data_IF_795898953225
#
_entry.id   IF_795898953225
#
_cell.length_a   1.000
_cell.length_b   1.000
_cell.length_c   1.000
_cell.angle_alpha   90.00
_cell.angle_beta   90.00
_cell.angle_gamma   90.00
#
_symmetry.space_group_name_H-M   'P 1'
#
loop_
_entity.id
_entity.type
_entity.pdbx_description
1 polymer ?
#
# COMPACT_ATOMS: atom_id res chain seq x y z
N UNK A 1 45.71 29.22 -41.03
CA UNK A 1 45.80 29.90 -39.92
C UNK A 1 45.74 29.13 -38.64
N UNK A 2 46.09 29.47 -37.47
CA UNK A 2 45.83 28.13 -36.52
C UNK A 2 46.06 29.44 -34.95
N UNK A 3 45.10 29.38 -34.57
CA UNK A 3 44.61 29.81 -33.18
C UNK A 3 44.16 29.26 -31.86
N UNK A 4 45.69 28.52 -31.44
CA UNK A 4 45.43 27.85 -30.18
C UNK A 4 44.67 29.05 -28.76
N UNK A 5 44.28 28.61 -27.93
CA UNK A 5 44.02 29.30 -27.00
C UNK A 5 43.59 28.21 -25.63
N UNK A 6 44.69 28.80 -24.80
CA UNK A 6 44.90 27.94 -23.62
C UNK A 6 44.21 28.40 -22.40
N UNK A 7 43.74 27.08 -21.48
CA UNK A 7 43.56 27.22 -20.23
C UNK A 7 43.61 27.58 -19.40
N UNK A 8 42.58 28.08 -18.32
CA UNK A 8 43.39 28.03 -16.75
C UNK A 8 42.53 26.91 -15.56
N UNK A 9 44.20 26.19 -15.33
CA UNK A 9 44.07 25.18 -14.13
C UNK A 9 43.34 26.12 -12.81
N UNK A 10 42.54 24.94 -12.53
CA UNK A 10 41.84 25.73 -10.91
C UNK A 10 42.32 24.52 -10.08
N UNK A 11 42.89 25.54 -9.07
CA UNK A 11 43.86 24.72 -8.03
C UNK A 11 43.06 24.45 -6.98
N UNK A 12 42.24 23.02 -6.68
CA UNK A 12 41.67 23.17 -5.38
C UNK A 12 42.50 22.26 -4.08
N UNK A 13 42.39 23.23 -3.29
CA UNK A 13 43.57 22.86 -1.97
C UNK A 13 42.40 21.83 -1.33
N UNK A 14 42.69 21.17 -1.28
CA UNK A 14 42.43 20.07 -0.13
C UNK A 14 42.54 20.29 1.17
N UNK A 15 41.80 21.42 2.04
CA UNK A 15 41.56 21.58 3.42
C UNK A 15 40.95 19.99 3.92
N UNK A 16 42.12 19.38 4.33
CA UNK A 16 41.68 17.83 5.64
C UNK A 16 41.59 18.62 6.92
N UNK A 17 40.61 18.94 7.17
CA UNK A 17 40.27 19.45 8.84
C UNK A 17 39.42 18.35 9.43
N UNK A 18 39.42 17.31 9.69
CA UNK A 18 38.66 16.47 10.72
C UNK A 18 38.52 16.91 12.10
N UNK A 19 37.77 17.53 12.25
CA UNK A 19 37.20 18.17 13.05
C UNK A 19 36.53 16.67 14.19
N UNK A 20 37.07 16.48 15.32
CA UNK A 20 36.50 15.28 16.36
C UNK A 20 34.84 15.78 16.51
N UNK A 21 33.97 14.78 16.21
CA UNK A 21 32.55 15.09 16.89
C UNK A 21 32.67 14.68 18.71
N UNK A 22 32.05 15.32 19.66
CA UNK A 22 32.43 14.46 20.68
C UNK A 22 31.43 14.01 21.14
N UNK A 23 31.93 12.65 21.77
CA UNK A 23 31.13 11.93 22.42
C UNK A 23 29.69 12.38 23.33
N UNK A 24 28.88 11.72 22.73
CA UNK A 24 27.23 11.88 23.31
C UNK A 24 27.61 10.69 25.22
N UNK A 25 27.28 11.96 26.00
CA UNK A 25 27.47 11.54 27.64
C UNK A 25 26.30 10.36 27.54
N UNK A 26 26.69 8.69 27.37
CA UNK A 26 25.88 8.12 28.31
C UNK A 26 25.40 8.04 29.62
N UNK A 27 23.50 9.18 30.03
CA UNK A 27 23.60 9.05 30.88
C UNK A 27 22.50 8.24 31.53
N UNK A 28 22.38 7.04 32.91
CA UNK A 28 21.34 5.93 32.77
C UNK A 28 20.40 6.60 32.85
N UNK A 29 19.30 6.24 32.37
CA UNK A 29 17.29 6.39 32.65
C UNK A 29 17.25 5.59 33.68
N UNK A 30 17.27 5.61 34.64
CA UNK A 30 15.95 5.15 35.67
C UNK A 30 15.13 5.25 35.36
N UNK A 31 14.13 4.58 34.51
CA UNK A 31 13.02 4.64 34.23
C UNK A 31 11.95 3.96 35.40
N UNK A 32 10.93 4.43 36.14
CA UNK A 32 10.66 3.88 37.05
C UNK A 32 9.97 2.24 36.65
N UNK A 33 9.40 0.84 37.77
CA UNK A 33 9.27 0.15 37.64
C UNK A 33 7.88 0.45 38.05
N UNK A 34 7.35 -0.26 36.66
CA UNK A 34 5.40 -0.66 36.45
C UNK A 34 5.31 -1.56 37.20
N UNK A 35 5.07 -1.99 38.71
CA UNK A 35 4.55 -2.90 39.43
C UNK A 35 3.49 -3.26 38.77
N UNK A 36 2.99 -4.65 38.43
CA UNK A 36 2.46 -5.42 37.80
C UNK A 36 1.85 -5.55 38.81
N UNK A 37 0.63 -5.21 39.55
CA UNK A 37 -0.42 -5.87 40.31
C UNK A 37 -1.20 -6.52 39.83
N UNK A 38 -1.05 -8.14 40.31
CA UNK A 38 -1.12 -9.05 40.28
C UNK A 38 -2.33 -9.55 41.58
N UNK A 39 -3.62 -8.43 41.07
CA UNK A 39 -4.83 -8.71 41.65
C UNK A 39 -6.02 -9.02 41.59
N UNK A 40 -6.88 -9.92 41.25
CA UNK A 40 -7.96 -10.30 40.61
C UNK A 40 -8.30 -10.52 39.85
N UNK A 41 -8.46 -11.84 39.25
CA UNK A 41 -10.19 -12.13 39.17
C UNK A 41 -10.26 -13.86 39.36
N UNK A 42 -10.01 -14.02 40.39
CA UNK A 42 -10.93 -15.46 41.15
C UNK A 42 -12.18 -15.14 41.55
N UNK A 43 -13.07 -15.82 41.39
CA UNK A 43 -14.46 -16.16 41.23
C UNK A 43 -15.32 -15.62 39.67
N UNK A 44 -15.76 -17.11 39.22
CA UNK A 44 -17.31 -17.12 39.23
C UNK A 44 -17.14 -18.83 39.09
N UNK A 45 -17.87 -19.28 40.24
CA UNK A 45 -18.28 -20.43 40.29
C UNK A 45 -19.90 -20.31 39.81
N UNK A 46 -20.47 -21.68 39.25
CA UNK A 46 -21.43 -22.52 39.59
C UNK A 46 -22.81 -22.41 39.74
N UNK A 47 -23.68 -21.93 39.11
CA UNK A 47 -24.66 -21.91 39.50
C UNK A 47 -25.78 -22.81 38.57
N UNK A 48 -25.93 -24.21 38.57
CA UNK A 48 -26.82 -24.96 38.10
C UNK A 48 -28.57 -24.38 38.92
N UNK A 49 -29.25 -24.18 38.57
CA UNK A 49 -30.88 -24.35 38.54
C UNK A 49 -31.68 -24.58 38.17
N UNK A 50 -32.46 -25.97 38.01
CA UNK A 50 -33.46 -26.10 37.49
C UNK A 50 -34.47 -25.19 37.90
N UNK A 51 -35.75 -25.35 36.34
CA UNK A 51 -36.85 -24.69 35.86
C UNK A 51 -37.72 -25.38 35.08
N UNK A 52 -38.14 -26.19 35.64
CA UNK A 52 -39.53 -27.04 35.35
C UNK A 52 -40.43 -26.33 35.12
N UNK A 53 -40.98 -25.82 34.17
CA UNK A 53 -42.74 -24.78 34.44
C UNK A 53 -42.66 -24.59 33.30
N UNK A 54 -43.71 -25.01 31.93
CA UNK A 54 -45.00 -24.46 32.03
C UNK A 54 -45.50 -25.73 31.13
N UNK A 55 -46.55 -26.14 30.90
CA UNK A 55 -46.84 -27.45 30.10
C UNK A 55 -48.37 -27.00 30.08
N UNK A 56 -48.68 -25.77 29.28
CA UNK A 56 -49.42 -25.72 29.26
C UNK A 56 -50.31 -24.79 27.41
N UNK A 57 -50.74 -25.28 26.37
CA UNK A 57 -51.05 -24.72 25.41
C UNK A 57 -50.73 -25.22 24.33
N UNK A 58 -50.97 -26.57 23.88
CA UNK A 58 -51.23 -26.81 22.47
C UNK A 58 -52.37 -26.21 22.29
N UNK A 59 -51.83 -26.49 20.21
CA UNK A 59 -53.27 -25.84 19.53
C UNK A 59 -53.89 -24.21 19.30
N UNK A 60 -52.89 -23.58 18.45
CA UNK A 60 -53.45 -22.66 17.91
C UNK A 60 -52.87 -21.70 17.87
N UNK A 61 -51.74 -21.88 16.77
CA UNK A 61 -50.87 -20.99 16.18
C UNK A 61 -49.82 -21.62 15.11
N UNK A 62 -50.35 -22.41 13.87
CA UNK A 62 -49.45 -23.00 12.62
C UNK A 62 -49.84 -22.31 11.10
N UNK A 63 -49.67 -21.10 11.28
CA UNK A 63 -50.50 -20.12 10.09
C UNK A 63 -49.97 -18.89 10.29
N UNK A 64 -48.44 -18.64 10.53
CA UNK A 64 -47.38 -17.43 10.69
C UNK A 64 -45.82 -17.06 10.76
N UNK A 65 -45.44 -18.64 9.97
CA UNK A 65 -44.19 -18.30 10.37
C UNK A 65 -43.69 -19.17 8.82
N UNK A 66 -44.02 -18.30 7.75
CA UNK A 66 -43.84 -19.00 6.15
C UNK A 66 -43.82 -18.26 4.84
N UNK A 67 -43.46 -16.63 5.54
CA UNK A 67 -43.72 -15.40 4.92
C UNK A 67 -41.92 -14.60 5.15
N UNK A 68 -41.23 -15.70 6.05
CA UNK A 68 -40.04 -14.79 6.02
C UNK A 68 -38.86 -15.49 5.81
N UNK A 69 -39.15 -16.28 4.64
CA UNK A 69 -37.68 -16.51 3.99
C UNK A 69 -37.51 -16.13 2.30
N UNK A 70 -38.17 -14.95 2.08
CA UNK A 70 -37.89 -13.83 1.08
C UNK A 70 -36.61 -12.92 1.60
N UNK A 71 -35.45 -13.90 1.53
CA UNK A 71 -34.18 -13.73 1.89
C UNK A 71 -33.74 -12.06 1.06
N UNK A 72 -33.55 -11.62 2.06
CA UNK A 72 -32.54 -10.27 1.74
C UNK A 72 -30.85 -10.73 1.07
N UNK A 73 -31.26 -11.54 -0.27
CA UNK A 73 -29.86 -11.42 -0.72
C UNK A 73 -29.25 -9.88 -1.32
N UNK A 74 -29.21 -9.06 -0.21
CA UNK A 74 -28.48 -7.90 -0.23
C UNK A 74 -27.04 -8.44 -0.81
N UNK A 75 -27.28 -8.51 -2.02
CA UNK A 75 -25.93 -8.79 -3.22
C UNK A 75 -25.47 -7.43 -2.74
N UNK A 76 -24.87 -6.82 -1.82
CA UNK A 76 -24.25 -5.10 -1.87
C UNK A 76 -23.81 -5.08 -3.12
N UNK A 77 -23.65 -4.40 -4.48
CA UNK A 77 -22.43 -4.52 -5.36
C UNK A 77 -20.73 -4.22 -4.79
N UNK A 78 -20.45 -5.67 -4.65
CA UNK A 78 -18.83 -5.78 -4.48
C UNK A 78 -18.61 -5.47 -5.92
N UNK A 79 -17.23 -4.79 -5.63
CA UNK A 79 -16.10 -4.62 -6.82
C UNK A 79 -15.91 -6.07 -7.16
N UNK A 80 -15.85 -6.62 -8.21
CA UNK A 80 -15.50 -7.91 -8.47
C UNK A 80 -14.10 -8.19 -8.51
N UNK A 81 -13.32 -9.00 -7.86
CA UNK A 81 -11.75 -8.89 -7.37
C UNK A 81 -11.45 -8.97 -8.66
N UNK A 82 -9.67 -8.43 -8.97
CA UNK A 82 -9.19 -8.81 -10.36
C UNK A 82 -8.83 -10.14 -10.39
N UNK A 83 -8.44 -10.84 -11.70
CA UNK A 83 -8.91 -12.02 -11.76
C UNK A 83 -6.47 -12.10 -12.16
N UNK A 84 -6.27 -11.79 -11.40
CA UNK A 84 -4.47 -12.23 -11.04
C UNK A 84 -4.14 -13.35 -10.56
N UNK A 85 -3.55 -14.48 -11.24
CA UNK A 85 -3.31 -15.54 -10.83
C UNK A 85 -1.87 -15.17 -10.04
N UNK A 86 -1.41 -15.20 -8.82
CA UNK A 86 0.30 -15.09 -8.05
C UNK A 86 1.06 -16.18 -8.33
N UNK A 87 0.94 -16.63 -9.22
CA UNK A 87 2.28 -17.87 -9.46
C UNK A 87 2.52 -17.58 -11.15
N UNK A 88 1.72 -16.75 -12.23
CA UNK A 88 1.73 -16.57 -13.49
C UNK A 88 2.34 -14.97 -13.02
N UNK A 89 1.52 -14.03 -12.17
CA UNK A 89 1.99 -12.77 -12.44
C UNK A 89 3.57 -12.50 -11.36
N UNK A 90 4.14 -13.59 -10.80
CA UNK A 90 5.57 -13.39 -9.96
C UNK A 90 6.48 -14.20 -11.32
N UNK A 91 6.09 -15.28 -12.20
CA UNK A 91 6.79 -15.48 -13.35
C UNK A 91 6.91 -14.17 -14.14
N UNK A 92 6.08 -13.81 -14.43
CA UNK A 92 5.81 -12.30 -15.51
C UNK A 92 6.58 -11.23 -14.79
N UNK A 93 7.04 -11.26 -13.57
CA UNK A 93 7.79 -10.35 -12.77
C UNK A 93 9.43 -10.86 -12.82
N UNK A 94 9.47 -11.94 -12.50
CA UNK A 94 10.91 -11.78 -12.85
C UNK A 94 11.38 -12.08 -14.36
N UNK A 95 10.76 -12.28 -15.51
CA UNK A 95 10.88 -12.55 -16.65
C UNK A 95 11.09 -10.84 -16.67
N UNK A 96 10.60 -10.19 -16.29
CA UNK A 96 10.46 -9.02 -16.47
C UNK A 96 11.69 -7.85 -15.64
N UNK A 97 12.15 -7.87 -14.60
CA UNK A 97 13.24 -7.57 -13.80
C UNK A 97 14.19 -8.35 -13.79
N UNK A 98 14.11 -9.22 -13.47
CA UNK A 98 15.71 -10.16 -13.23
C UNK A 98 16.38 -10.37 -14.72
N UNK A 99 17.02 -9.20 -14.61
CA UNK A 99 18.05 -8.72 -15.68
C UNK A 99 19.24 -9.56 -15.66
N UNK A 100 20.00 -10.39 -14.52
CA UNK A 100 21.27 -10.96 -14.46
C UNK A 100 20.59 -12.51 -14.36
N UNK A 101 19.32 -12.85 -14.33
CA UNK A 101 18.87 -14.43 -14.78
C UNK A 101 19.38 -15.74 -13.22
N UNK A 102 19.38 -14.95 -12.47
CA UNK A 102 19.85 -15.47 -11.38
C UNK A 102 18.35 -16.13 -10.57
N UNK A 103 17.08 -15.68 -10.91
CA UNK A 103 15.95 -16.02 -10.10
C UNK A 103 15.30 -15.37 -9.24
N UNK A 104 16.35 -13.88 -9.01
CA UNK A 104 15.53 -13.16 -7.94
C UNK A 104 15.65 -11.80 -8.69
N UNK A 105 14.70 -10.73 -8.04
CA UNK A 105 15.38 -9.37 -8.13
C UNK A 105 15.63 -8.58 -7.08
N UNK A 106 16.73 -8.61 -7.54
CA UNK A 106 17.32 -7.52 -6.09
C UNK A 106 18.29 -6.24 -6.56
N UNK A 107 18.71 -5.51 -5.79
CA UNK A 107 19.70 -4.19 -5.72
C UNK A 107 19.17 -3.29 -6.93
N UNK A 108 19.65 -3.21 -8.16
CA UNK A 108 19.67 -2.07 -9.50
C UNK A 108 18.11 -2.45 -9.62
N UNK A 109 17.89 -4.26 -9.87
CA UNK A 109 16.64 -4.76 -10.73
C UNK A 109 14.87 -3.78 -9.85
N UNK A 110 15.24 -4.12 -8.59
CA UNK A 110 14.42 -3.79 -7.55
C UNK A 110 13.77 -2.12 -8.03
N UNK A 111 15.20 -1.39 -7.95
CA UNK A 111 15.20 0.22 -8.85
C UNK A 111 13.84 0.38 -9.75
N UNK A 112 13.56 -0.89 -10.91
CA UNK A 112 12.64 -1.00 -12.04
C UNK A 112 11.21 -0.72 -11.57
N UNK A 113 10.85 -1.68 -10.25
CA UNK A 113 9.97 -2.26 -9.31
C UNK A 113 9.47 -1.44 -8.35
N UNK A 114 9.64 0.14 -8.57
CA UNK A 114 9.21 0.75 -7.27
C UNK A 114 8.12 0.14 -6.10
N UNK A 115 7.06 -0.28 -6.83
CA UNK A 115 6.03 -1.34 -5.89
C UNK A 115 6.48 -1.74 -5.01
N UNK A 116 7.08 -2.86 -5.73
CA UNK A 116 7.55 -3.88 -4.62
C UNK A 116 8.72 -3.44 -3.82
N UNK A 117 9.82 -2.64 -4.27
CA UNK A 117 10.64 -1.92 -3.53
C UNK A 117 9.82 -1.47 -2.49
N UNK A 118 8.88 -0.34 -2.32
CA UNK A 118 8.38 0.19 -1.27
C UNK A 118 7.89 -1.04 -0.20
N UNK A 119 7.98 -1.88 -0.34
CA UNK A 119 7.23 -2.53 0.43
C UNK A 119 8.13 -4.23 0.59
N UNK A 120 9.76 -3.70 0.25
CA UNK A 120 10.59 -4.80 -0.11
C UNK A 120 10.41 -5.67 1.64
N UNK A 121 10.47 -5.03 2.64
CA UNK A 121 10.26 -6.12 3.86
C UNK A 121 8.93 -6.82 4.13
N UNK A 122 7.76 -7.29 3.14
CA UNK A 122 6.82 -7.51 2.88
C UNK A 122 7.14 -8.99 2.17
N UNK A 123 7.50 -8.82 1.16
CA UNK A 123 8.23 -9.40 0.17
C UNK A 123 9.45 -10.38 0.43
N UNK A 124 10.36 -9.86 0.54
CA UNK A 124 11.52 -10.24 1.67
C UNK A 124 11.56 -11.34 2.81
N UNK A 125 10.95 -12.38 2.54
CA UNK A 125 10.45 -13.00 3.96
C UNK A 125 11.62 -13.55 4.19
N UNK A 126 12.51 -13.95 3.94
CA UNK A 126 14.35 -14.68 3.95
C UNK A 126 15.26 -13.28 4.83
N UNK A 127 15.24 -12.20 3.98
CA UNK A 127 15.63 -11.28 4.73
C UNK A 127 17.31 -11.22 4.09
N UNK A 128 16.81 -11.68 2.72
CA UNK A 128 18.42 -11.68 1.55
C UNK A 128 18.79 -10.36 1.09
N UNK A 129 17.78 -9.18 1.22
CA UNK A 129 17.82 -8.25 0.57
C UNK A 129 17.84 -8.51 -1.33
N UNK A 130 17.07 -9.71 -1.68
CA UNK A 130 16.25 -9.98 -2.58
C UNK A 130 14.74 -10.43 -2.96
N UNK A 131 14.54 -10.78 -3.81
CA UNK A 131 12.66 -11.13 -3.63
C UNK A 131 13.13 -12.16 -5.09
N UNK A 132 12.24 -13.37 -4.74
CA UNK A 132 11.97 -14.35 -5.11
C UNK A 132 11.13 -14.43 -5.94
N UNK A 133 10.66 -15.49 -6.96
CA UNK A 133 9.26 -15.36 -7.19
C UNK A 133 8.67 -16.35 -6.34
N UNK A 134 9.12 -17.44 -5.57
CA UNK A 134 7.82 -17.52 -4.42
C UNK A 134 8.04 -16.47 -3.44
N UNK A 135 8.62 -16.12 -3.03
CA UNK A 135 8.03 -14.73 -2.61
C UNK A 135 6.70 -13.87 -2.87
N UNK A 136 7.09 -13.60 -4.18
CA UNK A 136 5.98 -12.34 -5.32
C UNK A 136 5.17 -13.25 -5.12
N UNK A 137 5.16 -14.47 -5.28
CA UNK A 137 3.65 -15.13 -5.72
C UNK A 137 2.65 -15.28 -4.25
N UNK A 138 3.47 -15.48 -3.18
CA UNK A 138 3.12 -15.50 -1.78
C UNK A 138 2.17 -14.11 -1.45
N UNK A 139 3.47 -12.96 -1.60
CA UNK A 139 3.10 -11.92 -0.91
C UNK A 139 1.29 -11.49 -2.13
N UNK A 140 1.59 -11.98 -3.51
CA UNK A 140 0.24 -11.18 -4.20
C UNK A 140 -1.33 -12.28 -3.81
N UNK A 141 -1.17 -13.36 -3.42
CA UNK A 141 -1.55 -14.24 -3.44
C UNK A 141 -2.36 -14.08 -1.52
N UNK A 142 -1.51 -13.44 -0.79
CA UNK A 142 -1.71 -12.78 0.61
C UNK A 142 -2.92 -11.38 0.51
N UNK A 143 -2.21 -10.26 -0.83
CA UNK A 143 -2.85 -9.44 -1.21
C UNK A 143 -4.17 -9.75 -1.75
N UNK A 144 -4.32 -10.39 -2.68
CA UNK A 144 -5.78 -10.75 -2.99
C UNK A 144 -7.08 -12.01 -2.24
N UNK A 145 -5.89 -12.41 -1.01
CA UNK A 145 -7.20 -13.56 -0.37
C UNK A 145 -8.57 -13.48 -0.20
N UNK A 146 -8.64 -11.79 0.00
CA UNK A 146 -9.84 -11.48 0.31
C UNK A 146 -10.56 -11.36 -0.50
N UNK A 147 -10.40 -11.33 -1.69
CA UNK A 147 -11.87 -10.78 -2.80
C UNK A 147 -11.90 -9.84 -2.95
N UNK A 148 -11.42 -8.70 -1.89
CA UNK A 148 -11.77 -7.18 -2.37
C UNK A 148 -11.92 -7.38 -3.56
N UNK A 149 -11.93 -6.60 -4.15
CA UNK A 149 -12.32 -5.78 -5.82
C UNK A 149 -11.37 -4.29 -5.59
N UNK A 150 -11.81 -3.68 -4.47
CA UNK A 150 -11.09 -2.28 -4.73
C UNK A 150 -11.66 -2.15 -2.86
N UNK A 151 -10.51 -0.98 -2.95
CA UNK A 151 -11.12 -0.03 -1.72
C UNK A 151 -10.41 1.70 -2.09
N UNK A 152 -11.36 2.17 -0.91
CA UNK A 152 -11.07 4.06 -0.82
C UNK A 152 -9.66 3.99 -0.24
N UNK A 153 -9.34 5.03 -1.86
CA UNK A 153 -7.66 5.53 -0.93
C UNK A 153 -7.81 7.16 -1.28
N UNK A 154 -7.26 7.77 -0.42
CA UNK A 154 -7.09 9.29 -0.22
C UNK A 154 -5.15 8.98 0.29
N UNK A 155 -5.35 9.80 -1.03
CA UNK A 155 -3.36 10.40 -1.33
C UNK A 155 -2.86 11.67 -0.78
N UNK A 156 -2.16 12.04 0.38
CA UNK A 156 -1.76 12.89 0.27
C UNK A 156 -0.07 13.52 -0.26
N UNK A 157 -0.35 14.43 -0.76
CA UNK A 157 1.48 14.87 -1.67
C UNK A 157 1.66 16.04 -0.46
N UNK A 158 2.95 16.53 -0.42
CA UNK A 158 3.91 17.23 0.26
C UNK A 158 4.97 17.50 -0.57
N UNK A 159 5.08 18.69 -1.26
CA UNK A 159 6.45 19.32 -1.57
C UNK A 159 6.77 20.41 -1.04
N UNK A 160 8.00 19.81 -0.19
CA UNK A 160 9.32 20.85 0.01
C UNK A 160 8.54 21.08 1.77
N UNK A 161 7.92 20.03 2.14
CA UNK A 161 6.74 20.35 3.57
C UNK A 161 5.83 21.14 3.75
N UNK A 162 5.11 21.30 2.39
CA UNK A 162 3.97 21.96 2.22
C UNK A 162 2.95 21.17 1.29
N UNK A 163 2.15 21.43 1.40
CA UNK A 163 0.62 20.90 0.59
C UNK A 163 0.97 20.95 -0.68
N UNK A 164 0.91 20.20 -1.66
CA UNK A 164 0.96 20.40 -2.74
C UNK A 164 -0.49 20.35 -3.58
N UNK A 165 -1.35 21.00 -3.79
CA UNK A 165 -2.62 21.16 -4.28
C UNK A 165 -2.32 21.30 -5.67
N UNK A 166 -3.38 20.86 -6.86
CA UNK A 166 -3.41 20.68 -8.59
C UNK A 166 -2.06 20.10 -8.64
N UNK A 167 -2.15 19.04 -8.38
CA UNK A 167 -1.07 18.07 -8.33
C UNK A 167 -1.77 17.18 -8.68
N UNK A 168 -1.42 16.67 -9.89
CA UNK A 168 -2.12 14.99 -10.81
C UNK A 168 -1.40 13.66 -10.07
N UNK A 169 -1.96 13.30 -9.38
CA UNK A 169 -1.68 11.60 -9.11
C UNK A 169 -2.12 10.47 -9.98
N UNK A 170 -1.40 9.32 -10.55
CA UNK A 170 -1.61 8.63 -11.00
C UNK A 170 -1.01 6.96 -10.57
N UNK A 171 -1.54 6.26 -10.09
CA UNK A 171 -1.07 5.22 -10.06
C UNK A 171 -1.02 3.55 -11.12
N UNK A 172 -0.13 3.66 -12.06
CA UNK A 172 0.42 2.53 -12.87
C UNK A 172 0.00 1.78 -12.68
N UNK A 173 -0.81 0.62 -13.00
CA UNK A 173 -0.30 -0.78 -12.09
C UNK A 173 1.07 -1.22 -12.81
N UNK A 174 1.87 -2.12 -11.77
CA UNK A 174 3.05 -2.58 -12.57
C UNK A 174 2.66 -4.06 -13.08
N UNK A 175 3.29 -3.81 -14.64
CA UNK A 175 2.90 -4.66 -16.09
C UNK A 175 2.56 -6.10 -15.60
N UNK A 176 3.62 -6.61 -14.41
CA UNK A 176 3.03 -8.21 -14.17
C UNK A 176 1.52 -8.27 -13.39
N UNK A 177 0.98 -7.36 -13.15
CA UNK A 177 0.05 -7.60 -12.81
C UNK A 177 -1.61 -7.45 -14.04
N UNK A 178 -0.98 -7.42 -15.01
CA UNK A 178 -1.89 -7.83 -16.57
C UNK A 178 -2.85 -6.32 -16.49
N UNK A 179 -3.48 -6.43 -17.48
CA UNK A 179 -4.83 -5.96 -17.89
C UNK A 179 -5.76 -5.68 -16.90
N UNK A 180 -6.16 -6.59 -15.61
CA UNK A 180 -7.16 -6.59 -15.03
C UNK A 180 -7.30 -5.54 -13.61
N UNK A 181 -5.93 -5.35 -13.25
CA UNK A 181 -6.21 -4.35 -12.82
C UNK A 181 -5.83 -3.11 -13.55
N UNK A 182 -6.89 -2.09 -12.91
CA UNK A 182 -6.65 -0.84 -13.93
C UNK A 182 -6.20 0.76 -13.41
N UNK A 183 -5.83 1.54 -13.38
CA UNK A 183 -4.60 2.38 -13.65
C UNK A 183 -6.07 3.38 -12.48
N UNK A 184 -5.25 4.47 -11.68
CA UNK A 184 -6.02 4.94 -10.71
C UNK A 184 -5.65 5.89 -10.60
N UNK A 185 -6.53 7.31 -10.95
CA UNK A 185 -5.54 9.02 -10.77
C UNK A 185 -6.70 9.30 -9.92
N UNK A 186 -6.13 10.62 -9.21
CA UNK A 186 -7.12 12.23 -8.45
C UNK A 186 -5.94 13.31 -8.93
N UNK A 187 -6.45 14.23 -8.73
CA UNK A 187 -6.08 15.50 -8.42
C UNK A 187 -6.08 16.11 -7.14
N UNK A 188 -4.95 16.74 -6.56
CA UNK A 188 -4.86 17.02 -5.15
C UNK A 188 -5.69 18.54 -5.03
N UNK A 189 -6.82 18.63 -4.30
CA UNK A 189 -7.04 19.85 -3.57
C UNK A 189 -6.17 21.06 -2.97
N UNK A 190 -6.65 21.91 -2.47
CA UNK A 190 -5.43 23.01 -2.04
C UNK A 190 -4.90 22.57 -0.76
N UNK A 191 -5.63 21.62 -0.34
CA UNK A 191 -4.78 20.54 1.14
C UNK A 191 -3.73 19.69 0.87
N UNK A 192 -3.40 19.55 -0.50
CA UNK A 192 -2.61 18.37 -0.88
C UNK A 192 -2.96 16.99 -0.96
N UNK A 193 -4.40 17.03 -0.67
CA UNK A 193 -5.25 15.64 -0.77
C UNK A 193 -5.49 15.41 -1.65
N UNK A 194 -5.49 14.07 -2.32
CA UNK A 194 -6.37 13.65 -3.54
C UNK A 194 -7.31 12.49 -3.09
N UNK A 195 -8.34 11.77 -3.54
CA UNK A 195 -9.00 10.73 -3.80
C UNK A 195 -9.02 10.30 -4.90
N UNK A 196 -8.51 9.11 -5.14
CA UNK A 196 -7.73 8.28 -6.13
C UNK A 196 -8.87 7.45 -6.44
N UNK A 197 -9.62 7.25 -7.90
CA UNK A 197 -10.40 6.12 -8.37
C UNK A 197 -9.88 5.40 -10.05
N UNK A 198 -10.29 4.56 -9.89
CA UNK A 198 -10.22 4.16 -11.46
C UNK A 198 -11.12 4.35 -12.35
N UNK A 199 -11.08 5.27 -13.82
CA UNK A 199 -11.88 5.40 -14.47
C UNK A 199 -13.08 5.00 -14.51
N UNK A 200 -14.41 5.85 -14.44
CA UNK A 200 -15.71 5.69 -14.28
C UNK A 200 -16.55 4.12 -15.29
N UNK A 201 -15.91 3.87 -16.36
CA UNK A 201 -16.21 3.27 -17.68
C UNK A 201 -15.82 1.90 -16.93
N UNK A 202 -14.97 1.94 -16.39
CA UNK A 202 -14.75 0.11 -15.64
C UNK A 202 -15.26 0.02 -14.09
N UNK A 203 -15.79 0.90 -13.21
CA UNK A 203 -16.50 0.73 -12.40
C UNK A 203 -18.17 0.59 -12.66
N UNK A 204 -18.69 -0.87 -12.48
CA UNK A 204 -20.51 -1.03 -12.67
C UNK A 204 -21.13 0.62 -12.37
N UNK A 205 -22.26 0.40 -13.13
CA UNK A 205 -23.35 1.66 -12.82
C UNK A 205 -23.37 1.64 -12.06
N UNK A 206 -24.11 1.07 -10.75
CA UNK A 206 -24.92 1.56 -9.59
C UNK A 206 -23.23 1.60 -8.33
N UNK A 207 -22.57 1.43 -8.58
CA UNK A 207 -20.94 2.00 -7.98
C UNK A 207 -20.38 3.40 -8.34
N UNK A 208 -20.55 4.15 -9.63
CA UNK A 208 -19.63 4.45 -10.21
C UNK A 208 -19.70 6.24 -9.31
N UNK A 209 -20.27 6.11 -8.38
CA UNK A 209 -20.29 7.21 -7.17
C UNK A 209 -19.28 6.68 -5.89
N UNK A 210 -18.83 5.93 -5.93
CA UNK A 210 -17.38 5.03 -5.31
C UNK A 210 -16.11 5.24 -6.09
N UNK A 211 -15.04 5.76 -4.98
CA UNK A 211 -13.75 6.16 -5.69
C UNK A 211 -13.00 5.12 -5.19
N UNK A 212 -12.86 4.16 -6.24
CA UNK A 212 -12.32 2.80 -5.48
C UNK A 212 -10.75 2.62 -6.60
N UNK A 213 -9.86 1.98 -5.97
CA UNK A 213 -8.38 1.19 -6.47
C UNK A 213 -8.33 0.31 -6.22
N UNK A 214 -8.42 -0.76 -7.45
CA UNK A 214 -8.00 -2.36 -7.31
C UNK A 214 -6.54 -2.57 -6.69
N UNK A 215 -7.10 -3.69 -5.77
CA UNK A 215 -5.71 -3.97 -5.00
C UNK A 215 -4.67 -4.54 -5.96
N UNK A 216 -3.23 -4.03 -5.50
CA UNK A 216 -2.22 -3.92 -6.43
C UNK A 216 -1.25 -3.48 -5.72
N UNK A 217 -0.01 -3.62 -6.79
CA UNK A 217 1.48 -2.98 -6.95
C UNK A 217 1.27 -1.79 -7.54
N UNK A 218 1.71 -0.75 -7.75
CA UNK A 218 1.84 0.77 -8.81
C UNK A 218 2.67 1.24 -8.58
N UNK A 219 3.56 1.67 -9.44
CA UNK A 219 4.45 3.03 -9.64
C UNK A 219 3.69 3.97 -9.63
N UNK A 220 3.80 5.52 -8.79
CA UNK A 220 2.91 6.53 -8.71
C UNK A 220 3.79 7.55 -8.91
N UNK A 221 2.71 7.88 -10.52
CA UNK A 221 3.70 9.57 -11.02
C UNK A 221 2.83 10.74 -10.57
N UNK A 222 3.41 11.68 -10.32
CA UNK A 222 3.07 12.72 -9.80
C UNK A 222 3.70 14.21 -10.84
N UNK A 223 2.79 14.63 -11.39
CA UNK A 223 2.71 15.82 -12.08
C UNK A 223 1.84 17.41 -11.51
N UNK A 224 2.47 18.36 -11.94
CA UNK A 224 1.73 19.59 -11.85
C UNK A 224 1.90 20.48 -12.85
N UNK A 225 0.84 20.85 -13.01
CA UNK A 225 1.03 22.05 -14.19
C UNK A 225 1.56 23.04 -13.95
N UNK A 226 2.12 23.76 -13.03
CA UNK A 226 2.68 25.02 -12.89
C UNK A 226 3.88 24.92 -11.82
N UNK A 227 4.58 23.69 -11.36
CA UNK A 227 5.46 23.66 -10.51
C UNK A 227 6.11 22.39 -11.40
N UNK A 228 7.48 22.84 -11.72
CA UNK A 228 8.41 21.61 -12.31
C UNK A 228 8.57 20.69 -11.01
N UNK A 229 8.31 19.72 -11.42
CA UNK A 229 8.69 18.58 -10.25
C UNK A 229 10.11 17.84 -10.77
N UNK A 230 10.89 17.47 -10.07
CA UNK A 230 12.10 16.20 -10.29
C UNK A 230 11.31 15.12 -11.15
N UNK A 231 12.42 14.80 -12.17
CA UNK A 231 11.84 13.56 -13.06
C UNK A 231 11.31 12.28 -11.92
N UNK A 232 12.28 11.97 -11.02
CA UNK A 232 12.00 11.03 -9.91
C UNK A 232 10.93 10.80 -9.59
N UNK A 233 10.10 11.50 -9.57
CA UNK A 233 8.40 11.92 -9.36
C UNK A 233 7.37 11.63 -10.64
N UNK A 234 8.28 11.89 -11.76
CA UNK A 234 7.05 12.02 -13.23
C UNK A 234 7.85 10.83 -13.95
N UNK A 235 8.37 11.42 -15.33
CA UNK A 235 8.71 10.01 -16.07
C UNK A 235 9.94 9.07 -15.54
N UNK A 236 10.34 9.30 -14.65
CA UNK A 236 11.55 8.38 -14.51
C UNK A 236 11.04 8.27 -12.75
N UNK A 237 9.85 7.80 -12.29
CA UNK A 237 9.35 8.10 -11.18
C UNK A 237 9.99 6.24 -10.01
N UNK A 238 10.65 6.81 -9.36
CA UNK A 238 10.76 6.15 -8.48
C UNK A 238 9.94 5.81 -7.13
N UNK A 239 8.70 6.45 -7.11
CA UNK A 239 7.65 5.86 -5.81
C UNK A 239 7.02 5.29 -6.36
N UNK A 240 6.85 3.85 -5.35
CA UNK A 240 6.10 2.81 -5.64
C UNK A 240 4.76 2.72 -4.58
N UNK A 241 3.83 2.04 -4.43
CA UNK A 241 2.98 2.25 -3.72
C UNK A 241 2.28 0.74 -4.04
N UNK A 242 1.76 -0.19 -2.86
CA UNK A 242 1.16 -1.25 -3.12
C UNK A 242 0.03 -0.97 -1.42
N UNK A 243 -1.59 -0.94 -2.64
CA UNK A 243 -2.65 -1.10 -1.90
C UNK A 243 -2.66 -2.34 -0.36
N UNK A 244 -2.66 -1.91 0.56
CA UNK A 244 -3.03 -2.81 1.60
C UNK A 244 -4.38 -2.59 2.48
N UNK A 245 -5.38 -3.88 2.78
CA UNK A 245 -6.44 -3.90 3.01
C UNK A 245 -6.58 -3.26 4.49
N UNK A 246 -7.26 -2.59 4.82
CA UNK A 246 -7.88 -1.46 5.83
C UNK A 246 -6.98 -0.50 5.58
N UNK A 247 -5.87 -0.03 5.14
CA UNK A 247 -5.46 1.30 5.40
C UNK A 247 -5.83 2.30 3.86
N UNK A 248 -6.84 2.90 4.00
CA UNK A 248 -7.30 3.77 3.17
C UNK A 248 -6.15 5.08 2.91
N UNK A 249 -5.30 5.25 3.62
CA UNK A 249 -4.53 6.42 3.41
C UNK A 249 -2.69 6.24 2.75
N UNK A 250 -2.47 6.93 2.01
CA UNK A 250 -1.09 7.17 1.46
C UNK A 250 -0.39 8.26 1.77
N UNK A 251 1.21 8.57 1.85
CA UNK A 251 1.40 10.20 1.58
C UNK A 251 2.70 10.37 1.12
N UNK A 252 2.74 10.81 0.26
CA UNK A 252 4.14 11.16 -0.65
C UNK A 252 4.61 12.10 -0.27
N UNK A 253 5.82 12.63 0.12
CA UNK A 253 6.91 13.70 0.83
C UNK A 253 7.79 13.79 -0.33
N UNK A 254 7.59 15.07 -1.67
CA UNK A 254 8.40 15.05 -2.08
C UNK A 254 9.47 15.68 -1.67
N UNK A 255 10.74 16.19 -2.27
CA UNK A 255 11.88 16.68 -1.71
C UNK A 255 12.75 16.69 -3.30
N UNK A 256 13.91 17.76 -3.08
CA UNK A 256 14.63 18.22 -4.02
C UNK A 256 15.69 16.78 -4.14
#
# INVERSE_FOLDING_TARGET
MPCCATAPCGRWRMISTWRSIAAWPTGPTSGPSLHCDERRMTHFATLAARGLCDRRSRTARIASCLLALAGCSWNSGRFAAPKVDPDSAAADAIELYDANADGAISGEELQRCPGMLSKLAAYDANQDGAVDQAEIALRLAELLKHRTGATELDCTVTYRGRPLGGATVLLEPEPYLGDEVKPAEGVTAPSGVARLSIAPEFIPEHLRRLKAVHYGTFKVRITHPSIPLPARYNSQSQLGYETEAGNPYVAFNLTD
#
